data_IF_799249996691
#
_entry.id   IF_799249996691
#
_cell.length_a   1.000
_cell.length_b   1.000
_cell.length_c   1.000
_cell.angle_alpha   90.00
_cell.angle_beta   90.00
_cell.angle_gamma   90.00
#
_symmetry.space_group_name_H-M   'P 1'
#
loop_
_entity.id
_entity.type
_entity.pdbx_description
1 polymer ?
#
# COMPACT_ATOMS: atom_id res chain seq x y z
N UNK A 1 -35.11 -66.40 3.16
CA UNK A 1 -34.25 -66.47 3.75
C UNK A 1 -33.74 -65.36 4.71
N UNK A 2 -33.99 -65.37 6.02
CA UNK A 2 -33.73 -64.20 7.43
C UNK A 2 -33.77 -62.53 7.20
N UNK A 3 -34.82 -62.37 7.92
CA UNK A 3 -35.20 -62.06 9.52
C UNK A 3 -33.62 -61.29 9.88
N UNK A 4 -34.10 -59.76 9.96
CA UNK A 4 -34.14 -59.87 11.71
C UNK A 4 -34.83 -58.18 11.67
N UNK A 5 -35.67 -58.22 12.91
CA UNK A 5 -36.42 -57.31 13.19
C UNK A 5 -35.23 -56.49 14.55
N UNK A 6 -35.64 -55.02 14.88
CA UNK A 6 -35.96 -55.05 16.60
C UNK A 6 -36.92 -54.03 16.61
N UNK A 7 -37.38 -54.02 17.52
CA UNK A 7 -38.53 -52.66 17.82
C UNK A 7 -38.32 -52.63 19.38
N UNK A 8 -38.59 -51.01 19.87
CA UNK A 8 -39.36 -50.69 21.26
C UNK A 8 -39.08 -49.74 21.21
N UNK A 9 -40.26 -48.14 21.15
CA UNK A 9 -41.67 -48.27 21.82
C UNK A 9 -41.21 -47.26 22.81
N UNK A 10 -41.72 -46.26 23.36
CA UNK A 10 -43.15 -45.89 24.21
C UNK A 10 -43.59 -44.64 24.44
N UNK A 11 -45.04 -44.67 23.87
CA UNK A 11 -46.33 -43.52 24.71
C UNK A 11 -45.73 -42.67 24.88
N UNK A 12 -46.48 -41.64 24.01
CA UNK A 12 -48.04 -41.43 23.94
C UNK A 12 -48.49 -40.03 24.24
N UNK A 13 -49.04 -39.44 23.86
CA UNK A 13 -50.64 -38.33 24.01
C UNK A 13 -50.61 -38.04 25.56
N UNK A 14 -51.26 -36.50 25.84
CA UNK A 14 -51.81 -35.96 26.51
C UNK A 14 -52.36 -34.23 26.48
N UNK A 15 -52.63 -33.64 26.72
CA UNK A 15 -53.79 -32.52 25.67
C UNK A 15 -53.24 -31.33 26.33
N UNK A 16 -53.40 -29.76 25.76
CA UNK A 16 -53.04 -28.82 26.71
C UNK A 16 -54.18 -28.17 26.97
N UNK A 17 -53.93 -28.08 28.33
CA UNK A 17 -54.68 -27.67 29.87
C UNK A 17 -54.36 -25.88 29.78
N UNK A 18 -55.87 -25.32 29.61
CA UNK A 18 -55.50 -23.54 29.84
C UNK A 18 -55.39 -23.53 31.38
N UNK A 19 -54.80 -22.67 32.22
CA UNK A 19 -54.94 -22.09 33.15
C UNK A 19 -56.23 -21.46 33.51
N UNK A 20 -56.76 -21.71 34.27
CA UNK A 20 -58.50 -19.76 34.65
C UNK A 20 -57.17 -18.96 35.63
N UNK A 21 -58.21 -17.83 34.90
CA UNK A 21 -58.17 -16.47 35.45
C UNK A 21 -57.92 -16.71 37.19
N UNK A 22 -56.99 -16.25 37.58
CA UNK A 22 -56.97 -15.37 39.19
C UNK A 22 -56.38 -13.91 39.06
N UNK A 23 -57.37 -13.11 39.77
CA UNK A 23 -57.31 -11.80 39.71
C UNK A 23 -56.07 -11.37 40.83
N UNK A 24 -55.55 -10.54 40.58
CA UNK A 24 -54.63 -9.77 41.23
C UNK A 24 -54.63 -8.47 40.59
N UNK A 25 -55.06 -7.47 41.31
CA UNK A 25 -54.69 -5.91 41.70
C UNK A 25 -53.13 -5.58 41.45
N UNK A 26 -52.44 -5.02 40.67
CA UNK A 26 -51.71 -4.20 40.84
C UNK A 26 -50.46 -4.42 39.54
N UNK A 27 -50.67 -3.42 38.55
CA UNK A 27 -49.58 -3.20 38.07
C UNK A 27 -50.44 -2.38 36.87
N UNK A 28 -50.59 -1.15 36.89
CA UNK A 28 -51.26 0.36 36.57
C UNK A 28 -49.70 0.95 36.51
N UNK A 29 -48.68 0.75 36.23
CA UNK A 29 -47.45 1.65 36.46
C UNK A 29 -46.60 1.76 35.36
N UNK A 30 -46.60 0.52 34.29
CA UNK A 30 -45.33 -0.08 34.09
C UNK A 30 -46.14 0.22 32.01
N UNK A 31 -47.01 0.08 31.52
CA UNK A 31 -47.84 -0.04 30.25
C UNK A 31 -47.75 1.43 29.72
N UNK A 32 -47.42 2.59 30.31
CA UNK A 32 -47.78 3.26 29.41
C UNK A 32 -46.31 4.53 28.81
N UNK A 33 -45.41 3.79 29.91
CA UNK A 33 -44.18 4.52 29.36
C UNK A 33 -43.60 3.55 28.22
N UNK A 34 -43.81 2.80 28.32
CA UNK A 34 -43.04 1.46 27.15
C UNK A 34 -44.05 2.02 25.62
N UNK A 35 -45.32 2.36 25.13
CA UNK A 35 -46.13 2.64 24.33
C UNK A 35 -45.56 4.05 24.04
N UNK A 36 -44.92 5.31 24.87
CA UNK A 36 -45.03 6.26 24.50
C UNK A 36 -43.36 6.52 23.84
N UNK A 37 -42.14 5.26 24.22
CA UNK A 37 -40.90 5.45 23.64
C UNK A 37 -41.46 4.69 22.19
N UNK A 38 -42.23 3.81 21.69
CA UNK A 38 -42.25 3.49 20.96
C UNK A 38 -42.54 4.28 19.89
N UNK A 39 -43.35 5.64 19.98
CA UNK A 39 -43.83 6.74 19.23
C UNK A 39 -43.20 7.64 18.77
N UNK A 40 -41.86 7.83 19.70
CA UNK A 40 -41.03 8.49 19.64
C UNK A 40 -39.58 8.33 18.90
N UNK A 41 -39.45 7.10 18.85
CA UNK A 41 -38.54 6.38 17.54
C UNK A 41 -38.84 6.38 16.07
N UNK A 42 -40.16 6.50 16.03
CA UNK A 42 -40.34 5.96 14.56
C UNK A 42 -40.49 7.51 14.02
N UNK A 43 -40.56 8.68 14.31
CA UNK A 43 -40.89 10.08 13.90
C UNK A 43 -39.17 10.16 13.87
N UNK A 44 -38.13 9.97 14.86
CA UNK A 44 -37.01 10.41 14.37
C UNK A 44 -36.13 9.30 13.34
N UNK A 45 -36.73 8.04 13.29
CA UNK A 45 -36.00 7.91 12.02
C UNK A 45 -36.93 8.07 10.47
N UNK A 46 -37.78 8.17 10.12
CA UNK A 46 -38.95 8.46 8.97
C UNK A 46 -38.11 10.25 9.24
N UNK A 47 -37.71 11.00 10.03
CA UNK A 47 -37.05 12.47 9.80
C UNK A 47 -35.82 12.13 9.17
N UNK A 48 -34.96 11.33 9.75
CA UNK A 48 -33.62 11.06 9.45
C UNK A 48 -33.48 10.40 8.05
N UNK A 49 -34.62 9.38 7.77
CA UNK A 49 -34.56 8.61 6.30
C UNK A 49 -34.66 9.96 5.12
N UNK A 50 -35.67 11.43 5.29
CA UNK A 50 -35.87 11.98 4.42
C UNK A 50 -35.28 13.26 4.21
N UNK A 51 -34.01 13.24 5.34
CA UNK A 51 -33.11 14.24 5.49
C UNK A 51 -31.65 13.53 4.49
N UNK A 52 -31.42 12.19 4.54
CA UNK A 52 -30.69 11.00 3.90
C UNK A 52 -30.64 11.76 2.27
N UNK A 53 -31.89 11.43 2.07
CA UNK A 53 -32.57 11.59 0.72
C UNK A 53 -32.35 12.49 -0.46
N UNK A 54 -32.42 13.96 -0.15
CA UNK A 54 -32.13 15.30 -0.23
C UNK A 54 -30.44 15.20 -0.29
N UNK A 55 -29.53 15.07 0.86
CA UNK A 55 -28.19 14.78 0.44
C UNK A 55 -27.53 14.24 -0.58
N UNK A 56 -28.62 12.61 -0.58
CA UNK A 56 -27.96 11.85 -1.46
C UNK A 56 -28.46 12.28 -3.13
N UNK A 57 -29.56 13.14 -3.20
CA UNK A 57 -29.61 13.59 -4.41
C UNK A 57 -28.68 14.78 -4.68
N UNK A 58 -27.70 15.56 -4.39
CA UNK A 58 -26.78 16.24 -4.09
C UNK A 58 -25.48 15.92 -4.49
N UNK A 59 -25.51 14.77 -3.87
CA UNK A 59 -23.89 14.14 -4.28
C UNK A 59 -24.32 13.52 -5.26
N UNK A 60 -24.99 12.60 -5.69
CA UNK A 60 -25.10 11.84 -6.39
C UNK A 60 -23.84 12.61 -7.87
N UNK A 61 -24.75 13.87 -8.72
CA UNK A 61 -23.80 14.43 -9.28
C UNK A 61 -22.70 14.90 -8.91
N UNK A 62 -22.34 15.45 -7.80
CA UNK A 62 -21.12 16.03 -7.10
C UNK A 62 -20.44 14.27 -7.19
N UNK A 63 -20.18 13.06 -6.67
CA UNK A 63 -19.23 12.30 -6.87
C UNK A 63 -19.44 11.97 -8.71
N UNK A 64 -20.31 11.87 -9.10
CA UNK A 64 -20.12 11.75 -10.41
C UNK A 64 -19.04 12.52 -11.34
N UNK A 65 -19.36 13.84 -11.00
CA UNK A 65 -18.16 15.07 -11.62
C UNK A 65 -16.64 15.45 -10.72
N UNK A 66 -16.65 14.63 -9.73
CA UNK A 66 -15.80 14.51 -9.13
C UNK A 66 -14.91 13.30 -10.04
N UNK A 67 -15.73 12.17 -10.12
CA UNK A 67 -15.22 11.13 -10.94
C UNK A 67 -15.12 11.80 -12.27
N UNK A 68 -15.05 12.75 -13.02
CA UNK A 68 -15.39 13.12 -14.24
C UNK A 68 -14.61 14.23 -14.59
N UNK A 69 -13.93 14.65 -13.11
CA UNK A 69 -12.62 15.45 -12.97
C UNK A 69 -11.30 15.07 -13.13
N UNK A 70 -11.21 14.04 -14.31
CA UNK A 70 -9.64 13.85 -14.30
C UNK A 70 -9.07 14.49 -16.11
N UNK A 71 -8.38 15.56 -15.32
CA UNK A 71 -7.88 16.34 -16.25
C UNK A 71 -6.85 16.07 -15.55
N UNK A 72 -5.71 15.22 -15.33
CA UNK A 72 -4.99 14.89 -15.18
C UNK A 72 -3.63 14.67 -16.20
N UNK A 73 -2.63 15.82 -16.04
CA UNK A 73 -1.41 15.86 -16.72
C UNK A 73 -0.82 14.61 -17.02
N UNK A 74 0.05 13.95 -18.19
CA UNK A 74 0.34 12.60 -18.64
C UNK A 74 1.38 12.70 -17.86
N UNK A 75 1.92 11.55 -16.50
CA UNK A 75 2.97 11.55 -15.58
C UNK A 75 3.15 10.20 -15.74
N UNK A 76 4.56 10.11 -16.19
CA UNK A 76 5.46 8.93 -16.38
C UNK A 76 5.38 7.63 -15.28
N UNK A 77 5.82 6.27 -15.70
CA UNK A 77 5.66 4.97 -15.70
C UNK A 77 6.34 4.90 -14.84
N UNK A 78 6.23 3.59 -13.91
CA UNK A 78 7.29 2.67 -12.90
C UNK A 78 8.90 3.04 -13.64
N UNK A 79 9.97 3.32 -13.70
CA UNK A 79 11.25 3.54 -14.11
C UNK A 79 11.95 2.74 -13.03
N UNK A 80 12.63 1.70 -14.08
CA UNK A 80 13.61 1.36 -12.91
C UNK A 80 14.52 2.12 -12.48
N UNK A 81 15.76 2.06 -11.65
CA UNK A 81 16.58 2.57 -10.73
C UNK A 81 17.53 2.53 -10.96
N UNK A 82 18.56 4.04 -10.39
CA UNK A 82 19.73 3.51 -10.82
C UNK A 82 20.35 2.87 -9.35
N UNK A 83 21.77 2.57 -9.16
CA UNK A 83 22.29 1.79 -8.34
C UNK A 83 23.67 2.32 -8.57
N UNK A 84 24.32 3.37 -7.15
CA UNK A 84 25.76 3.63 -7.16
C UNK A 84 26.13 2.60 -5.75
N UNK A 85 26.97 1.94 -6.34
CA UNK A 85 28.40 1.12 -4.97
C UNK A 85 29.35 1.84 -4.83
N UNK A 86 29.72 2.70 -3.43
CA UNK A 86 30.94 3.12 -3.68
C UNK A 86 32.12 2.11 -2.39
N UNK A 87 33.07 1.99 -2.96
CA UNK A 87 34.07 1.63 -2.32
C UNK A 87 35.08 2.32 -2.01
N UNK A 88 35.43 2.82 -0.76
CA UNK A 88 35.92 3.67 0.11
C UNK A 88 37.47 3.62 0.37
N UNK A 89 38.59 3.99 -0.29
CA UNK A 89 39.65 4.12 0.03
C UNK A 89 40.43 4.77 0.69
N UNK A 90 42.13 4.30 1.17
CA UNK A 90 42.22 5.36 2.28
C UNK A 90 42.88 6.43 0.99
N UNK A 91 42.93 6.78 -0.14
CA UNK A 91 43.27 7.60 -1.47
C UNK A 91 42.14 8.51 -2.19
N UNK A 92 41.05 7.57 -2.51
CA UNK A 92 40.02 8.07 -3.31
C UNK A 92 38.52 6.96 -3.09
N UNK A 93 37.77 7.16 -3.67
CA UNK A 93 36.21 6.53 -3.96
C UNK A 93 36.35 5.95 -5.14
N UNK A 94 35.70 4.75 -5.26
CA UNK A 94 35.66 4.07 -6.40
C UNK A 94 34.05 4.01 -6.42
N UNK A 95 33.26 4.54 -7.60
CA UNK A 95 31.92 4.13 -7.71
C UNK A 95 31.49 3.93 -9.08
N UNK A 96 30.90 2.49 -8.10
CA UNK A 96 30.57 1.55 -9.46
C UNK A 96 28.89 1.50 -9.74
N UNK A 97 28.41 1.89 -10.81
CA UNK A 97 27.44 2.68 -11.43
C UNK A 97 26.55 1.98 -12.24
N UNK A 98 25.50 1.61 -11.88
CA UNK A 98 24.48 1.15 -13.34
C UNK A 98 23.28 2.00 -12.74
N UNK A 99 22.94 1.82 -14.47
CA UNK A 99 22.09 2.97 -15.05
C UNK A 99 21.01 2.19 -15.82
N UNK A 100 19.92 2.01 -15.78
CA UNK A 100 19.09 0.87 -16.27
C UNK A 100 18.91 1.55 -18.24
N UNK A 101 18.97 0.64 -18.50
CA UNK A 101 19.65 1.39 -20.58
C UNK A 101 18.25 2.02 -21.26
N UNK A 102 17.45 1.35 -21.18
CA UNK A 102 15.59 1.60 -20.98
C UNK A 102 15.46 3.30 -21.04
N UNK A 103 15.88 3.58 -19.64
CA UNK A 103 15.87 4.86 -18.99
C UNK A 103 16.28 5.72 -19.08
N UNK A 104 17.93 5.04 -19.36
CA UNK A 104 19.19 6.24 -20.12
C UNK A 104 18.43 6.89 -21.08
N UNK A 105 18.11 5.84 -22.42
CA UNK A 105 17.90 6.13 -23.47
C UNK A 105 16.19 7.28 -23.95
N UNK A 106 15.39 6.74 -22.65
CA UNK A 106 14.54 7.53 -22.58
C UNK A 106 14.59 8.73 -22.12
N UNK A 107 15.13 9.04 -21.24
CA UNK A 107 15.97 10.23 -20.39
C UNK A 107 16.37 11.32 -20.92
N UNK A 108 17.67 10.67 -21.74
CA UNK A 108 18.42 11.56 -22.68
C UNK A 108 18.14 11.79 -23.83
N UNK A 109 17.55 10.66 -24.61
CA UNK A 109 17.23 10.38 -26.45
C UNK A 109 18.67 9.61 -26.62
N UNK A 110 19.63 9.56 -25.79
CA UNK A 110 20.71 8.92 -26.68
C UNK A 110 21.07 7.28 -27.33
N UNK A 111 21.70 7.55 -28.11
CA UNK A 111 21.76 6.39 -28.47
C UNK A 111 22.40 5.19 -27.63
N UNK A 112 22.04 4.10 -27.49
CA UNK A 112 22.19 3.00 -26.88
C UNK A 112 23.07 1.49 -26.91
N UNK A 113 23.06 1.65 -28.35
CA UNK A 113 23.62 0.46 -29.42
C UNK A 113 25.40 -0.01 -28.70
N UNK A 114 25.77 0.64 -28.02
CA UNK A 114 27.24 0.30 -27.54
C UNK A 114 28.09 0.80 -28.78
N UNK A 115 28.17 1.48 -29.70
CA UNK A 115 28.89 1.74 -30.16
C UNK A 115 29.83 2.96 -29.91
N UNK A 116 31.22 3.58 -30.45
CA UNK A 116 31.94 4.42 -30.10
C UNK A 116 31.28 6.02 -29.71
N UNK A 117 30.25 6.42 -30.29
CA UNK A 117 29.15 7.53 -30.14
C UNK A 117 28.49 7.41 -29.03
N UNK A 118 28.07 5.71 -28.35
CA UNK A 118 26.62 5.87 -27.48
C UNK A 118 27.48 5.65 -26.14
N UNK A 119 28.94 5.12 -25.99
CA UNK A 119 29.51 5.50 -24.57
C UNK A 119 30.04 6.46 -24.65
N UNK A 120 30.66 7.38 -25.48
CA UNK A 120 31.03 8.62 -25.50
C UNK A 120 30.14 9.52 -25.20
N UNK A 121 28.99 9.48 -25.68
CA UNK A 121 27.76 10.35 -25.03
C UNK A 121 27.23 9.89 -23.91
N UNK A 122 27.27 8.52 -23.26
CA UNK A 122 27.11 8.15 -21.98
C UNK A 122 28.12 8.78 -20.99
N UNK A 123 29.36 8.82 -20.78
CA UNK A 123 30.16 9.60 -20.73
C UNK A 123 30.58 10.70 -19.80
N UNK A 124 30.19 11.36 -21.20
CA UNK A 124 30.07 13.01 -21.41
C UNK A 124 28.38 13.54 -20.08
N UNK A 125 27.43 12.90 -20.54
CA UNK A 125 26.38 12.96 -19.26
C UNK A 125 26.49 12.65 -18.36
N UNK A 126 27.25 11.37 -17.56
CA UNK A 126 27.45 11.11 -16.52
C UNK A 126 28.48 11.88 -16.00
N UNK A 127 29.25 12.60 -16.36
CA UNK A 127 30.24 13.24 -15.88
C UNK A 127 29.71 15.04 -15.60
N UNK A 128 28.65 15.07 -16.53
CA UNK A 128 28.19 16.06 -16.42
C UNK A 128 26.42 16.24 -15.72
N UNK A 129 26.43 15.26 -14.55
CA UNK A 129 25.69 15.11 -13.82
C UNK A 129 25.92 14.13 -12.56
N UNK A 130 26.93 14.40 -12.52
CA UNK A 130 27.65 13.18 -10.93
C UNK A 130 28.16 14.65 -10.41
N UNK A 131 28.13 15.46 -9.82
CA UNK A 131 28.67 16.48 -8.58
C UNK A 131 29.01 15.84 -7.32
N UNK A 132 30.65 15.99 -6.96
CA UNK A 132 31.52 15.70 -5.69
C UNK A 132 31.58 16.82 -4.73
N UNK A 133 31.59 17.08 -3.77
CA UNK A 133 32.24 18.26 -3.04
C UNK A 133 32.35 17.22 -1.78
N UNK A 134 33.26 18.50 -1.05
CA UNK A 134 33.09 18.03 0.48
C UNK A 134 32.11 18.71 1.62
N UNK A 135 31.45 18.15 2.51
CA UNK A 135 30.24 19.54 3.06
C UNK A 135 30.71 20.68 3.17
N UNK A 136 32.13 21.34 3.41
CA UNK A 136 32.78 22.85 3.28
C UNK A 136 32.59 23.00 1.82
N UNK A 137 31.80 22.17 0.35
CA UNK A 137 31.81 22.77 -0.79
C UNK A 137 32.87 22.69 -1.90
N UNK A 138 34.00 22.22 -1.18
CA UNK A 138 35.32 22.66 -1.46
C UNK A 138 34.95 21.02 -3.20
N UNK A 139 35.27 21.11 -4.39
CA UNK A 139 35.27 20.02 -5.64
C UNK A 139 35.74 19.36 -5.46
N UNK A 140 35.46 17.41 -5.48
CA UNK A 140 35.91 16.66 -5.35
C UNK A 140 36.80 16.11 -7.00
N UNK A 141 37.66 15.80 -8.09
CA UNK A 141 37.71 15.41 -8.88
C UNK A 141 37.19 14.18 -9.53
N UNK A 142 35.99 14.44 -9.95
CA UNK A 142 35.75 12.91 -10.72
C UNK A 142 35.65 12.31 -12.04
N UNK A 143 36.23 11.69 -12.38
CA UNK A 143 37.18 10.95 -13.14
C UNK A 143 36.57 9.23 -13.90
N UNK A 144 36.00 9.57 -14.95
CA UNK A 144 35.45 8.41 -15.61
C UNK A 144 36.00 7.13 -16.06
N UNK A 145 36.08 6.12 -15.73
CA UNK A 145 37.19 5.19 -16.42
C UNK A 145 36.11 4.57 -17.41
N UNK A 146 35.79 3.10 -16.21
CA UNK A 146 34.65 2.10 -17.94
C UNK A 146 33.52 2.80 -18.10
N UNK A 147 33.01 2.99 -19.23
CA UNK A 147 32.00 3.00 -19.36
C UNK A 147 31.42 2.34 -20.65
N UNK A 148 30.21 1.57 -20.56
CA UNK A 148 29.57 0.43 -21.27
C UNK A 148 28.55 0.09 -20.96
N UNK A 149 27.62 -0.19 -22.16
CA UNK A 149 26.08 -1.35 -21.81
C UNK A 149 26.50 -2.17 -22.04
N UNK A 150 25.75 -2.93 -20.93
CA UNK A 150 26.24 -4.52 -20.82
C UNK A 150 24.74 -5.00 -20.54
N UNK A 151 24.56 -6.54 -20.38
CA UNK A 151 23.83 -7.13 -20.15
C UNK A 151 23.84 -8.68 -20.01
N UNK A 152 24.04 -8.73 -18.56
CA UNK A 152 24.46 -10.14 -17.95
C UNK A 152 23.49 -10.90 -17.42
N UNK A 153 22.91 -10.58 -16.97
CA UNK A 153 21.49 -11.11 -16.59
C UNK A 153 20.07 -9.75 -16.02
N UNK A 154 19.06 -10.17 -16.89
CA UNK A 154 17.70 -9.12 -16.82
C UNK A 154 18.04 -8.00 -17.75
N UNK A 155 17.10 -7.26 -18.09
CA UNK A 155 17.22 -6.04 -18.49
C UNK A 155 18.46 -5.32 -18.93
N UNK A 156 19.17 -4.90 -19.72
CA UNK A 156 20.22 -4.11 -20.63
C UNK A 156 20.09 -3.16 -19.73
N UNK A 157 21.82 -2.67 -18.79
CA UNK A 157 22.02 -1.33 -18.13
C UNK A 157 23.37 -0.62 -18.77
N UNK A 158 23.46 0.49 -18.53
CA UNK A 158 24.64 1.36 -18.53
C UNK A 158 25.37 0.90 -17.30
N UNK A 159 26.68 0.82 -17.57
CA UNK A 159 27.77 0.28 -16.37
C UNK A 159 28.90 1.14 -16.55
N UNK A 160 29.02 2.28 -15.79
CA UNK A 160 30.22 3.32 -15.24
C UNK A 160 30.65 2.92 -14.41
N UNK A 161 32.25 2.69 -14.06
CA UNK A 161 33.05 3.35 -12.95
C UNK A 161 33.61 4.59 -12.77
N UNK A 162 32.84 5.13 -11.71
CA UNK A 162 34.04 6.39 -11.67
C UNK A 162 35.41 6.56 -10.57
N UNK A 163 36.01 7.56 -10.38
CA UNK A 163 36.92 7.70 -9.66
C UNK A 163 36.96 9.32 -9.18
N UNK A 164 36.84 9.19 -7.40
CA UNK A 164 36.66 10.31 -6.61
C UNK A 164 37.65 10.69 -6.37
N UNK A 165 38.47 11.83 -6.31
CA UNK A 165 39.43 12.15 -5.91
C UNK A 165 39.24 13.25 -5.10
N UNK A 166 39.70 12.95 -3.39
CA UNK A 166 39.78 14.58 -2.49
C UNK A 166 40.44 15.81 -2.93
N UNK A 167 39.97 16.96 -2.61
CA UNK A 167 40.81 17.62 -3.02
C UNK A 167 42.04 17.80 -1.78
N UNK A 168 43.20 18.21 -1.58
CA UNK A 168 44.47 17.78 -1.15
C UNK A 168 43.95 18.30 -0.03
N UNK A 169 44.16 17.29 1.45
CA UNK A 169 44.03 17.53 2.93
C UNK A 169 42.81 17.57 3.35
N UNK A 170 41.51 16.75 2.44
CA UNK A 170 40.01 16.68 2.54
C UNK A 170 40.20 15.28 3.33
N UNK A 171 39.04 14.85 4.13
CA UNK A 171 39.01 13.38 4.53
C UNK A 171 38.43 12.64 3.40
N UNK A 172 38.97 11.75 3.17
CA UNK A 172 38.07 10.54 2.10
C UNK A 172 36.56 10.07 2.47
N UNK A 173 36.24 10.18 3.77
CA UNK A 173 35.19 9.91 4.26
C UNK A 173 34.12 10.93 4.38
N UNK A 174 34.26 11.93 4.13
CA UNK A 174 33.66 13.64 4.19
C UNK A 174 33.54 14.06 3.06
N UNK A 175 32.31 13.46 2.05
CA UNK A 175 32.03 14.05 0.81
C UNK A 175 30.65 13.77 0.83
N UNK A 176 30.00 14.79 -0.04
CA UNK A 176 28.48 15.44 -0.22
C UNK A 176 28.60 15.39 -1.80
N UNK A 177 27.82 14.05 -2.71
CA UNK A 177 27.08 13.79 -3.74
C UNK A 177 25.69 14.74 -4.17
N UNK A 178 26.13 14.99 -5.08
CA UNK A 178 25.03 15.84 -6.16
C UNK A 178 24.77 14.57 -6.96
N UNK A 179 23.39 14.25 -7.01
CA UNK A 179 23.21 13.26 -7.98
C UNK A 179 22.34 14.05 -8.76
N UNK A 180 22.26 14.33 -10.21
CA UNK A 180 21.11 14.64 -11.21
C UNK A 180 20.85 13.70 -12.58
N UNK A 181 21.77 12.18 -12.73
CA UNK A 181 21.42 11.45 -13.46
C UNK A 181 20.24 10.82 -13.56
N UNK A 182 19.29 11.55 -14.49
CA UNK A 182 17.82 11.06 -14.93
C UNK A 182 17.06 11.45 -14.09
N UNK A 183 17.64 12.15 -12.80
CA UNK A 183 16.49 12.83 -11.92
C UNK A 183 15.90 13.82 -12.20
N UNK A 184 16.47 14.91 -13.18
CA UNK A 184 15.77 15.88 -13.96
C UNK A 184 14.64 15.65 -14.93
N UNK A 185 14.82 14.18 -15.83
CA UNK A 185 14.17 14.18 -17.05
C UNK A 185 12.85 12.75 -16.10
N UNK A 186 13.60 12.34 -14.90
CA UNK A 186 12.36 11.26 -14.80
C UNK A 186 12.10 11.73 -13.08
N UNK A 187 10.61 12.26 -13.16
CA UNK A 187 9.96 12.39 -11.98
C UNK A 187 10.48 11.43 -10.96
N UNK A 188 10.02 9.78 -11.25
CA UNK A 188 9.89 8.81 -10.32
C UNK A 188 11.18 7.96 -10.38
N UNK A 189 12.22 8.61 -10.66
CA UNK A 189 13.61 8.06 -10.42
C UNK A 189 14.37 8.50 -9.50
N UNK A 190 15.12 7.41 -8.75
CA UNK A 190 16.37 7.56 -7.84
C UNK A 190 17.51 6.58 -8.54
N UNK A 191 18.36 7.63 -7.48
CA UNK A 191 19.98 6.47 -7.21
C UNK A 191 19.60 5.76 -5.86
N UNK A 192 19.80 4.21 -6.04
CA UNK A 192 20.42 3.89 -4.59
C UNK A 192 22.05 3.99 -4.56
N UNK A 193 22.76 4.51 -3.36
CA UNK A 193 23.78 4.67 -3.01
C UNK A 193 24.12 3.34 -1.72
N UNK A 194 25.00 2.54 -2.38
CA UNK A 194 25.37 1.70 -0.99
C UNK A 194 26.95 1.63 -0.69
N UNK A 195 27.24 1.37 0.45
CA UNK A 195 29.41 0.85 1.06
C UNK A 195 29.09 -0.33 0.45
N UNK A 196 30.30 -1.13 0.05
CA UNK A 196 30.83 -1.84 0.18
C UNK A 196 31.73 -2.28 1.42
N UNK A 197 31.02 -2.69 2.42
CA UNK A 197 31.39 -3.03 4.03
C UNK A 197 32.41 -3.65 4.19
N UNK A 198 33.60 -4.72 2.97
CA UNK A 198 34.15 -5.53 2.57
C UNK A 198 33.92 -6.51 3.49
N UNK A 199 33.15 -6.61 4.58
CA UNK A 199 33.28 -8.07 5.25
C UNK A 199 31.96 -9.03 4.48
N UNK A 200 32.43 -9.55 3.99
CA UNK A 200 31.16 -10.45 3.52
C UNK A 200 30.50 -10.37 1.92
N UNK A 201 31.54 -9.50 1.37
CA UNK A 201 30.23 -8.88 -0.01
C UNK A 201 29.12 -8.36 0.54
N UNK A 202 28.70 -7.98 1.84
CA UNK A 202 27.63 -7.04 2.10
C UNK A 202 27.88 -5.75 1.66
N UNK A 203 26.87 -5.16 1.17
CA UNK A 203 27.00 -3.89 0.86
C UNK A 203 26.01 -2.98 1.92
N UNK A 204 26.21 -2.30 2.17
CA UNK A 204 25.01 -1.48 2.84
C UNK A 204 24.70 0.13 2.27
N UNK A 205 22.79 0.14 2.43
CA UNK A 205 22.32 1.06 2.34
C UNK A 205 22.92 2.68 2.75
N UNK A 206 23.18 3.39 1.98
CA UNK A 206 23.87 4.69 2.74
C UNK A 206 22.38 5.68 2.43
N UNK A 207 21.64 6.10 1.60
CA UNK A 207 21.18 6.85 1.04
C UNK A 207 20.42 6.18 -0.26
N UNK A 208 18.76 7.16 -0.82
CA UNK A 208 18.96 7.24 -2.10
C UNK A 208 18.33 8.75 -1.95
N UNK A 209 19.14 9.14 -3.49
CA UNK A 209 18.88 10.25 -4.06
C UNK A 209 17.73 10.51 -5.47
N UNK A 210 17.02 11.41 -4.90
CA UNK A 210 15.74 11.87 -5.57
C UNK A 210 16.39 13.11 -6.18
N UNK A 211 14.93 13.98 -7.76
CA UNK A 211 15.26 15.48 -7.90
C UNK A 211 14.83 16.27 -6.21
N UNK A 212 14.34 15.77 -5.32
CA UNK A 212 13.95 16.96 -4.40
C UNK A 212 14.54 16.62 -3.46
N UNK A 213 15.46 15.77 -3.25
CA UNK A 213 16.12 15.47 -2.02
C UNK A 213 17.40 16.21 -1.85
N UNK A 214 17.80 16.60 -0.77
CA UNK A 214 19.18 17.50 -0.56
C UNK A 214 20.25 16.16 -1.31
N UNK A 215 21.60 16.56 -1.51
CA UNK A 215 23.09 15.75 -1.60
C UNK A 215 23.45 14.71 -0.72
N UNK A 216 23.50 13.83 -1.28
CA UNK A 216 23.72 12.82 -0.02
C UNK A 216 24.90 12.65 0.67
N UNK A 217 25.31 13.18 1.68
CA UNK A 217 26.33 13.84 2.92
C UNK A 217 26.71 12.14 3.20
N UNK A 218 27.93 11.71 3.31
CA UNK A 218 28.59 10.56 4.07
C UNK A 218 29.51 11.50 4.20
N UNK A 219 29.02 11.26 6.00
CA UNK A 219 30.06 11.40 7.04
C UNK A 219 30.05 9.97 8.21
N UNK A 220 31.67 9.67 7.58
CA UNK A 220 31.45 8.22 8.89
C UNK A 220 31.45 8.23 10.29
N UNK A 221 31.48 9.67 10.97
CA UNK A 221 31.55 10.33 12.12
C UNK A 221 30.58 10.27 12.82
N UNK A 222 29.10 10.48 12.26
CA UNK A 222 28.04 10.92 12.79
C UNK A 222 26.83 10.00 11.94
N UNK A 223 27.20 8.60 11.51
CA UNK A 223 26.23 7.58 11.48
C UNK A 223 26.13 6.67 12.12
N UNK A 224 25.24 6.54 13.19
CA UNK A 224 25.08 5.83 14.43
C UNK A 224 24.52 4.87 13.75
N UNK A 225 24.58 3.63 14.46
CA UNK A 225 24.61 2.14 14.52
C UNK A 225 23.11 1.86 13.61
N UNK A 226 22.07 2.82 13.92
CA UNK A 226 20.36 2.79 13.34
C UNK A 226 20.40 3.58 11.88
N UNK A 227 21.69 4.51 11.18
CA UNK A 227 21.44 5.15 10.13
C UNK A 227 21.11 4.29 9.03
N UNK A 228 21.70 2.67 8.64
CA UNK A 228 21.08 2.19 7.36
C UNK A 228 20.29 1.56 8.18
N UNK A 229 19.29 1.36 9.21
CA UNK A 229 18.07 1.12 9.41
C UNK A 229 17.33 2.17 8.87
N UNK A 230 17.42 3.59 9.19
CA UNK A 230 16.19 4.54 8.89
C UNK A 230 16.07 4.88 7.77
N UNK A 231 17.21 4.52 6.79
CA UNK A 231 16.97 4.47 5.30
C UNK A 231 16.36 3.53 4.75
N UNK A 232 16.62 2.63 5.05
CA UNK A 232 15.96 1.41 4.65
C UNK A 232 14.40 0.87 5.04
N UNK A 233 14.17 2.06 5.95
CA UNK A 233 12.66 2.02 6.86
C UNK A 233 12.19 3.39 5.86
N UNK A 234 12.90 4.11 5.32
CA UNK A 234 12.17 5.45 4.46
C UNK A 234 12.07 4.53 3.36
N UNK A 235 13.01 4.43 2.74
CA UNK A 235 12.92 3.74 1.18
C UNK A 235 11.61 2.48 1.19
N UNK A 236 11.25 1.87 2.25
CA UNK A 236 10.35 1.34 2.07
C UNK A 236 8.72 1.19 2.83
N UNK A 237 9.08 2.59 3.27
CA UNK A 237 7.90 3.36 3.38
C UNK A 237 7.00 4.18 1.77
N UNK A 238 8.13 4.49 0.91
CA UNK A 238 8.03 5.22 -0.23
C UNK A 238 7.96 4.04 -1.63
N UNK A 239 8.43 2.99 -1.46
CA UNK A 239 7.85 1.68 -2.25
C UNK A 239 6.32 1.35 -2.05
N UNK A 240 5.73 1.40 -0.77
CA UNK A 240 4.31 0.77 -0.65
C UNK A 240 3.16 2.44 -1.20
N UNK A 241 3.80 3.90 -1.17
CA UNK A 241 3.15 4.97 -1.85
C UNK A 241 3.04 5.10 -3.09
N UNK A 242 4.04 4.58 -4.11
CA UNK A 242 4.48 4.22 -5.04
C UNK A 242 3.81 3.35 -5.97
N UNK A 243 3.16 1.81 -5.33
CA UNK A 243 3.15 1.01 -5.44
C UNK A 243 1.53 0.92 -5.83
N UNK A 244 0.63 1.42 -6.36
CA UNK A 244 -0.31 1.39 -7.03
C UNK A 244 -1.54 0.23 -6.32
N UNK A 245 -0.98 -0.61 -6.97
CA UNK A 245 -1.36 -2.53 -7.27
C UNK A 245 -0.98 -2.85 -5.53
N UNK A 246 -0.47 -2.30 -4.77
CA UNK A 246 -0.47 -2.41 -3.03
C UNK A 246 -1.40 -2.18 -2.51
N UNK A 247 -1.59 -0.21 -2.70
CA UNK A 247 -2.56 0.10 -2.29
C UNK A 247 -3.74 -0.26 -2.40
N UNK A 248 -3.94 -0.33 -4.09
CA UNK A 248 -5.66 -0.65 -4.55
C UNK A 248 -5.79 -1.87 -3.48
N UNK A 249 -4.46 -2.72 -3.78
CA UNK A 249 -5.19 -4.36 -3.26
C UNK A 249 -5.17 -3.93 -1.51
N UNK A 250 -4.54 -3.46 -0.62
CA UNK A 250 -4.74 -3.39 0.53
C UNK A 250 -6.55 -2.62 1.12
N UNK A 251 -6.55 -1.80 0.09
CA UNK A 251 -8.31 -0.99 0.10
C UNK A 251 -9.25 -1.88 -0.29
N UNK A 252 -8.99 -2.89 -0.96
CA UNK A 252 -9.92 -3.96 -1.60
C UNK A 252 -10.39 -5.11 -0.77
N UNK A 253 -9.63 -5.12 -0.42
CA UNK A 253 -9.37 -6.60 0.91
C UNK A 253 -9.75 -5.83 2.28
N UNK A 254 -9.68 -4.77 2.15
CA UNK A 254 -10.35 -3.88 3.81
C UNK A 254 -11.96 -4.28 3.33
N UNK A 255 -12.21 -3.57 2.02
CA UNK A 255 -13.77 -3.30 1.75
C UNK A 255 -14.68 -4.59 2.61
N UNK A 256 -14.26 -6.00 2.40
CA UNK A 256 -15.44 -6.44 3.46
C UNK A 256 -15.46 -6.86 4.49
N UNK A 257 -14.78 -6.09 5.38
CA UNK A 257 -14.71 -6.95 7.09
C UNK A 257 -15.26 -5.96 7.73
N UNK A 258 -16.12 -4.62 7.44
CA UNK A 258 -17.40 -4.45 8.43
C UNK A 258 -18.78 -5.60 8.22
N UNK A 259 -18.55 -6.11 6.86
CA UNK A 259 -19.85 -6.85 6.58
C UNK A 259 -19.43 -8.46 7.00
N UNK A 260 -20.83 -9.34 6.80
CA UNK A 260 -21.60 -10.58 6.97
C UNK A 260 -21.79 -10.81 5.77
N UNK A 261 -21.47 -12.49 5.58
CA UNK A 261 -21.90 -13.22 4.33
C UNK A 261 -23.15 -13.66 4.42
N UNK A 262 -24.70 -13.15 3.66
CA UNK A 262 -25.54 -14.23 3.93
C UNK A 262 -26.04 -14.33 2.68
N UNK A 263 -26.64 -15.91 2.37
CA UNK A 263 -27.16 -16.20 0.90
C UNK A 263 -26.58 -15.75 0.19
N UNK A 264 -24.94 -15.87 -0.04
CA UNK A 264 -24.11 -15.31 -1.37
C UNK A 264 -24.13 -13.70 -1.36
N UNK A 265 -24.48 -12.87 -0.74
CA UNK A 265 -24.46 -11.48 -0.74
C UNK A 265 -23.72 -10.77 0.66
N UNK A 266 -22.63 -9.89 0.34
CA UNK A 266 -22.42 -9.26 1.52
C UNK A 266 -23.90 -8.33 1.70
N UNK A 267 -24.54 -8.95 3.38
CA UNK A 267 -25.77 -8.61 3.61
C UNK A 267 -25.30 -8.46 5.47
N UNK A 268 -25.83 -7.39 6.38
CA UNK A 268 -25.82 -7.46 7.49
C UNK A 268 -24.00 -6.39 7.82
N UNK A 269 -24.23 -5.98 8.82
CA UNK A 269 -22.82 -5.34 9.61
C UNK A 269 -22.53 -6.09 11.03
N UNK A 270 -21.15 -6.52 10.61
CA UNK A 270 -20.47 -6.92 12.08
C UNK A 270 -20.89 -5.82 13.25
N UNK A 271 -20.50 -6.28 14.28
CA UNK A 271 -19.85 -5.21 15.56
C UNK A 271 -18.50 -4.15 14.66
N UNK A 272 -18.79 -3.31 15.50
CA UNK A 272 -17.54 -2.51 15.69
C UNK A 272 -15.77 -3.49 16.33
N UNK A 273 -16.08 -3.95 17.50
CA UNK A 273 -15.09 -4.52 18.38
C UNK A 273 -15.28 -6.10 16.89
N UNK A 274 -16.12 -6.74 16.54
CA UNK A 274 -15.12 -7.63 15.54
C UNK A 274 -14.59 -7.26 14.46
N UNK A 275 -15.07 -5.86 13.55
CA UNK A 275 -14.79 -5.53 12.43
C UNK A 275 -13.09 -5.16 12.83
N UNK A 276 -12.48 -5.09 13.95
CA UNK A 276 -11.60 -4.37 14.48
C UNK A 276 -10.29 -5.79 14.29
N UNK A 277 -11.29 -7.12 14.88
CA UNK A 277 -10.83 -7.86 15.16
C UNK A 277 -10.65 -8.44 14.15
N UNK A 278 -11.30 -8.92 12.83
CA UNK A 278 -11.41 -9.41 11.68
C UNK A 278 -10.14 -8.44 11.11
N UNK A 279 -10.17 -6.94 10.47
CA UNK A 279 -9.13 -6.50 10.34
C UNK A 279 -7.62 -6.39 10.85
N UNK A 280 -7.30 -7.01 12.11
CA UNK A 280 -6.47 -7.02 12.73
C UNK A 280 -5.62 -8.38 11.91
N UNK A 281 -6.59 -9.50 12.37
CA UNK A 281 -6.45 -10.98 11.98
C UNK A 281 -6.02 -11.02 10.03
N UNK A 282 -6.54 -9.65 9.64
CA UNK A 282 -5.67 -9.39 7.85
C UNK A 282 -4.88 -9.29 8.12
N UNK A 283 -4.76 -8.13 8.44
CA UNK A 283 -3.00 -7.32 8.82
C UNK A 283 -2.18 -8.24 9.06
N UNK A 284 -2.32 -8.81 10.40
CA UNK A 284 -1.32 -9.86 10.97
C UNK A 284 -1.41 -11.14 10.20
N UNK A 285 -2.24 -11.48 9.39
CA UNK A 285 -1.94 -12.96 8.86
C UNK A 285 -0.93 -12.68 7.43
N UNK A 286 -1.13 -11.02 6.60
CA UNK A 286 -0.61 -10.46 5.61
C UNK A 286 1.08 -10.49 6.00
N UNK A 287 1.10 -9.64 7.25
CA UNK A 287 2.42 -9.60 7.49
C UNK A 287 3.25 -10.50 8.09
N UNK A 288 2.49 -11.56 8.77
CA UNK A 288 3.55 -12.96 8.37
C UNK A 288 3.69 -13.73 7.72
N UNK A 289 2.99 -13.82 6.28
CA UNK A 289 3.18 -14.38 5.03
C UNK A 289 4.37 -13.40 4.29
N UNK A 290 4.23 -12.28 4.74
CA UNK A 290 5.04 -11.48 3.90
C UNK A 290 6.35 -11.76 4.47
N UNK A 291 6.37 -11.57 6.00
CA UNK A 291 7.94 -12.04 6.22
C UNK A 291 8.52 -13.61 6.33
N UNK A 292 7.53 -14.17 6.17
CA UNK A 292 7.84 -16.06 6.20
C UNK A 292 8.61 -16.11 4.94
N UNK A 293 7.95 -15.58 3.68
CA UNK A 293 8.68 -15.27 2.26
C UNK A 293 9.89 -14.72 2.19
N UNK A 294 10.31 -13.39 2.46
CA UNK A 294 10.89 -12.91 2.68
C UNK A 294 12.17 -13.52 3.25
N UNK A 295 11.96 -13.92 4.73
CA UNK A 295 13.44 -14.65 5.50
C UNK A 295 13.26 -16.49 4.72
N UNK A 296 12.75 -16.96 4.20
CA UNK A 296 12.79 -17.79 3.17
C UNK A 296 13.74 -17.49 2.35
N UNK A 297 12.99 -16.83 1.24
CA UNK A 297 13.81 -16.46 0.37
C UNK A 297 15.14 -15.50 0.32
N UNK A 298 15.50 -15.08 1.06
CA UNK A 298 16.55 -14.64 1.97
C UNK A 298 17.84 -15.50 2.24
N UNK A 299 17.29 -16.25 3.19
CA UNK A 299 18.33 -17.89 3.44
C UNK A 299 18.11 -18.95 2.30
N UNK A 300 17.34 -19.10 1.55
CA UNK A 300 17.22 -19.84 0.64
C UNK A 300 18.05 -19.53 -1.65
N UNK A 301 18.33 -18.34 -0.59
CA UNK A 301 19.37 -17.51 -1.87
C UNK A 301 18.39 -17.64 -3.20
N UNK A 302 16.95 -17.36 -3.38
CA UNK A 302 15.88 -17.89 -4.42
C UNK A 302 15.85 -16.94 -5.18
N UNK A 303 15.89 -17.17 -6.84
CA UNK A 303 16.17 -16.32 -7.68
C UNK A 303 14.61 -16.61 -8.80
N UNK A 304 13.95 -15.56 -8.62
CA UNK A 304 12.09 -16.22 -9.60
C UNK A 304 12.06 -14.64 -10.39
N UNK A 305 11.95 -15.41 -11.31
CA UNK A 305 11.46 -14.22 -12.84
C UNK A 305 10.10 -13.43 -12.03
N UNK A 306 10.87 -12.07 -12.14
CA UNK A 306 9.89 -10.86 -12.02
C UNK A 306 8.68 -10.94 -12.53
N UNK A 307 8.18 -11.19 -13.43
CA UNK A 307 6.94 -11.10 -14.46
C UNK A 307 5.99 -12.18 -13.68
N UNK A 308 6.63 -13.48 -13.61
CA UNK A 308 5.37 -14.11 -12.86
C UNK A 308 4.71 -13.71 -11.65
N UNK A 309 5.64 -13.48 -10.70
CA UNK A 309 5.80 -13.33 -9.34
C UNK A 309 4.58 -11.45 -9.75
N UNK A 310 5.16 -10.29 -10.28
CA UNK A 310 3.86 -9.42 -10.78
C UNK A 310 2.70 -9.69 -11.30
N UNK A 311 2.76 -10.64 -12.11
CA UNK A 311 1.17 -11.43 -12.62
C UNK A 311 0.60 -11.85 -10.94
N UNK A 312 1.42 -12.74 -10.39
CA UNK A 312 0.62 -12.97 -9.03
C UNK A 312 0.06 -12.11 -8.17
N UNK A 313 0.84 -10.96 -8.22
CA UNK A 313 0.77 -9.81 -7.15
C UNK A 313 -0.98 -9.12 -8.16
N UNK A 314 -0.84 -9.11 -9.22
CA UNK A 314 -2.11 -8.34 -9.87
C UNK A 314 -3.46 -9.86 -9.88
N UNK A 315 -3.02 -10.53 -9.93
CA UNK A 315 -4.27 -11.83 -9.63
C UNK A 315 -4.59 -11.80 -8.01
N UNK A 316 -3.67 -11.24 -7.24
CA UNK A 316 -4.54 -10.97 -5.47
C UNK A 316 -5.14 -9.88 -5.51
N UNK A 317 -4.86 -9.01 -6.36
CA UNK A 317 -5.71 -7.63 -6.61
C UNK A 317 -7.11 -7.96 -7.09
N UNK A 318 -7.47 -8.86 -8.04
CA UNK A 318 -7.96 -9.16 -8.58
C UNK A 318 -9.14 -10.27 -7.67
N UNK A 319 -8.88 -11.15 -6.73
CA UNK A 319 -9.40 -12.25 -6.35
C UNK A 319 -10.20 -11.07 -5.24
N UNK A 320 -8.84 -10.39 -4.38
CA UNK A 320 -9.90 -9.81 -3.41
C UNK A 320 -10.61 -8.89 -4.02
N UNK A 321 -10.41 -7.90 -4.88
CA UNK A 321 -11.58 -7.17 -5.85
C UNK A 321 -12.66 -7.86 -6.01
N UNK A 322 -12.60 -8.94 -6.62
CA UNK A 322 -13.71 -10.15 -6.82
C UNK A 322 -14.78 -10.29 -5.91
N UNK A 323 -14.36 -11.09 -4.61
CA UNK A 323 -14.45 -11.21 -3.20
C UNK A 323 -15.25 -9.68 -2.35
N UNK A 324 -14.35 -8.90 -3.13
CA UNK A 324 -14.99 -7.34 -2.40
C UNK A 324 -16.19 -6.86 -3.07
N UNK A 325 -17.02 -7.48 -4.36
CA UNK A 325 -17.80 -7.31 -5.10
C UNK A 325 -18.94 -8.38 -4.65
N UNK A 326 -18.82 -9.53 -4.36
CA UNK A 326 -19.29 -10.82 -4.18
C UNK A 326 -18.42 -11.80 -2.88
N UNK A 327 -19.09 -12.26 -1.85
CA UNK A 327 -18.47 -13.02 -1.07
C UNK A 327 -17.91 -14.35 -1.66
N UNK A 328 -16.76 -14.90 -2.06
CA UNK A 328 -16.49 -15.78 -2.69
C UNK A 328 -15.85 -16.92 -1.17
N UNK A 329 -15.37 -16.01 -1.10
CA UNK A 329 -14.35 -17.03 0.57
C UNK A 329 -14.84 -16.57 2.04
N UNK A 330 -16.24 -16.05 2.20
CA UNK A 330 -16.45 -15.50 3.41
C UNK A 330 -15.56 -15.95 4.74
N UNK A 331 -15.17 -15.34 5.73
CA UNK A 331 -14.56 -15.79 6.53
C UNK A 331 -12.94 -16.47 6.48
N UNK A 332 -12.66 -16.92 5.38
CA UNK A 332 -11.49 -16.97 4.88
C UNK A 332 -10.33 -15.98 4.45
N UNK A 333 -10.84 -14.57 4.58
CA UNK A 333 -10.00 -13.12 4.19
C UNK A 333 -8.55 -13.73 4.93
N UNK A 334 -8.34 -13.89 6.21
CA UNK A 334 -7.18 -14.06 7.19
C UNK A 334 -6.13 -15.13 6.26
N UNK A 335 -7.01 -15.65 5.67
CA UNK A 335 -5.81 -16.97 5.35
C UNK A 335 -5.67 -16.40 3.48
N UNK A 336 -6.62 -15.70 3.13
CA UNK A 336 -6.08 -15.35 1.99
C UNK A 336 -5.39 -14.59 1.70
N UNK A 337 -5.49 -13.56 2.69
CA UNK A 337 -4.55 -12.29 3.36
C UNK A 337 -2.63 -13.22 3.43
N UNK A 338 -2.73 -14.44 3.84
CA UNK A 338 -1.51 -14.74 4.48
C UNK A 338 -1.12 -15.57 2.71
N UNK A 339 -2.14 -16.24 2.72
CA UNK A 339 -1.01 -16.44 0.87
C UNK A 339 -1.09 -15.98 0.32
N UNK A 340 -1.70 -14.38 -0.09
CA UNK A 340 -1.29 -13.28 -0.68
C UNK A 340 0.65 -12.08 0.00
N UNK A 341 0.39 -12.39 0.95
CA UNK A 341 1.75 -12.44 1.95
C UNK A 341 2.50 -12.67 1.42
N UNK A 342 2.49 -14.12 1.63
CA UNK A 342 3.65 -14.71 0.88
C UNK A 342 3.63 -14.73 -0.62
N UNK A 343 3.03 -14.47 -1.46
CA UNK A 343 3.13 -13.92 -2.94
C UNK A 343 4.18 -12.62 -2.43
N UNK A 344 3.06 -11.40 -2.10
CA UNK A 344 4.39 -10.26 -2.07
C UNK A 344 5.55 -10.11 -1.58
N UNK A 345 5.60 -11.19 -0.68
CA UNK A 345 7.15 -10.80 -0.30
C UNK A 345 8.01 -11.81 -1.45
N UNK A 346 7.43 -12.61 -2.25
CA UNK A 346 8.52 -12.64 -3.53
C UNK A 346 8.93 -12.22 -4.40
N UNK A 347 7.85 -10.95 -4.51
CA UNK A 347 8.56 -9.89 -5.43
C UNK A 347 9.29 -8.79 -4.59
N UNK A 348 9.44 -8.87 -3.18
CA UNK A 348 10.38 -8.27 -2.43
C UNK A 348 11.77 -8.85 -2.93
N UNK A 349 12.01 -10.24 -2.78
CA UNK A 349 12.88 -10.86 -2.82
C UNK A 349 13.53 -11.23 -3.88
N UNK A 350 12.39 -10.96 -5.31
CA UNK A 350 13.14 -10.92 -6.16
C UNK A 350 13.94 -9.33 -6.81
N UNK A 351 13.39 -8.54 -6.22
CA UNK A 351 13.39 -7.05 -6.23
C UNK A 351 14.84 -7.27 -5.84
N UNK A 352 15.16 -7.48 -4.66
CA UNK A 352 16.28 -7.15 -3.49
C UNK A 352 17.72 -7.94 -4.43
N UNK A 353 17.44 -8.89 -5.16
CA UNK A 353 18.34 -9.55 -5.59
C UNK A 353 18.61 -9.19 -7.03
N UNK A 354 17.73 -8.42 -7.61
CA UNK A 354 17.90 -7.60 -9.20
C UNK A 354 18.62 -6.46 -8.69
N UNK A 355 18.35 -5.62 -7.65
CA UNK A 355 19.22 -4.92 -7.11
C UNK A 355 20.64 -5.04 -6.50
N UNK A 356 21.38 -6.03 -7.35
CA UNK A 356 22.37 -6.97 -6.72
C UNK A 356 22.99 -6.51 -5.62
N UNK A 357 23.44 -7.87 -4.43
CA UNK A 357 24.03 -7.73 -3.75
C UNK A 357 24.17 -6.50 -2.44
N UNK A 358 23.78 -5.53 -2.68
CA UNK A 358 23.49 -4.94 -1.57
C UNK A 358 22.32 -4.79 -0.14
N UNK A 359 21.04 -5.13 -1.25
CA UNK A 359 19.74 -4.92 -0.32
C UNK A 359 19.71 -6.37 0.58
N UNK A 360 19.86 -7.13 0.09
CA UNK A 360 20.14 -9.09 0.33
C UNK A 360 21.30 -8.73 1.42
N UNK A 361 22.50 -8.47 1.92
CA UNK A 361 23.47 -8.71 2.76
C UNK A 361 23.16 -8.36 3.67
N UNK A 362 22.22 -7.32 4.56
CA UNK A 362 22.33 -6.97 5.67
C UNK A 362 20.92 -7.41 6.29
N UNK A 363 20.78 -8.27 7.36
CA UNK A 363 19.82 -8.54 7.70
C UNK A 363 19.04 -7.15 8.55
N UNK A 364 19.41 -6.32 9.00
CA UNK A 364 19.39 -4.95 9.27
C UNK A 364 18.39 -3.76 8.40
N UNK A 365 18.75 -4.18 6.82
CA UNK A 365 18.51 -3.60 6.18
C UNK A 365 17.14 -3.63 5.46
N UNK A 366 16.96 -5.25 5.43
CA UNK A 366 15.78 -6.16 5.43
C UNK A 366 14.61 -5.77 5.95
N UNK A 367 15.03 -6.01 7.32
CA UNK A 367 14.50 -5.67 8.64
C UNK A 367 13.87 -3.79 8.14
N UNK A 368 14.53 -3.11 8.30
CA UNK A 368 14.32 -1.83 8.12
C UNK A 368 13.26 -1.59 7.37
N UNK A 369 13.86 -2.14 5.85
CA UNK A 369 12.73 -1.96 4.80
C UNK A 369 11.16 -2.50 5.23
N UNK A 370 11.22 -3.52 5.52
CA UNK A 370 10.05 -4.38 5.95
C UNK A 370 9.15 -3.35 6.96
N UNK A 371 9.67 -3.01 7.96
CA UNK A 371 9.48 -2.15 9.18
C UNK A 371 8.89 -0.92 8.52
N UNK A 372 9.07 0.07 7.47
CA UNK A 372 8.56 0.68 6.67
C UNK A 372 7.64 0.58 5.88
N UNK A 373 7.29 -0.79 5.43
CA UNK A 373 6.52 -0.88 4.62
C UNK A 373 5.41 -1.58 6.08
N UNK A 374 5.74 -2.32 6.77
CA UNK A 374 4.21 -2.12 7.85
C UNK A 374 4.07 -0.81 8.82
N UNK A 375 4.63 -0.23 8.60
CA UNK A 375 4.26 1.33 9.40
C UNK A 375 3.30 2.26 8.36
N UNK A 376 3.39 1.76 6.90
CA UNK A 376 2.69 2.36 6.07
C UNK A 376 1.23 1.87 6.02
N UNK A 377 1.25 0.67 6.02
CA UNK A 377 0.07 -0.03 5.71
C UNK A 377 -0.70 0.12 7.07
N UNK A 378 -0.10 0.16 8.32
CA UNK A 378 -0.57 0.50 9.56
C UNK A 378 -1.36 1.26 9.47
N UNK A 379 -0.69 2.92 8.86
CA UNK A 379 -1.29 3.83 8.59
C UNK A 379 -2.33 4.28 7.89
N UNK A 380 -2.42 3.42 6.52
CA UNK A 380 -3.32 3.80 6.05
C UNK A 380 -4.61 3.00 6.58
N UNK A 381 -4.52 1.79 7.44
CA UNK A 381 -5.23 1.10 8.18
C UNK A 381 -6.00 1.88 9.42
N UNK A 382 -5.19 2.11 9.86
CA UNK A 382 -5.89 3.70 10.51
C UNK A 382 -6.70 4.52 9.95
N UNK A 383 -6.36 5.10 8.79
CA UNK A 383 -7.12 6.35 8.57
C UNK A 383 -8.16 5.35 7.39
N UNK A 384 -8.36 4.57 7.12
CA UNK A 384 -9.78 4.11 6.50
C UNK A 384 -10.66 3.17 7.39
N UNK A 385 -9.81 2.74 8.52
CA UNK A 385 -11.03 2.05 9.46
C UNK A 385 -12.07 2.21 10.05
N UNK A 386 -11.96 3.96 10.39
CA UNK A 386 -13.29 4.61 10.86
C UNK A 386 -14.02 4.95 9.96
N UNK A 387 -13.33 5.38 8.20
CA UNK A 387 -14.52 5.55 7.54
C UNK A 387 -15.15 4.24 6.95
N UNK A 388 -14.54 3.19 7.02
CA UNK A 388 -15.53 1.78 6.56
C UNK A 388 -16.31 2.03 7.62
N UNK A 389 -16.10 2.04 9.63
CA UNK A 389 -17.08 1.67 10.40
C UNK A 389 -18.33 2.30 10.73
N UNK A 390 -17.79 3.50 9.49
CA UNK A 390 -19.30 4.45 9.80
C UNK A 390 -20.00 4.59 8.38
N UNK A 391 -19.20 4.54 6.88
CA UNK A 391 -20.11 4.46 6.46
C UNK A 391 -20.68 2.87 5.88
N UNK A 392 -20.34 1.82 6.56
CA UNK A 392 -21.15 0.66 5.94
C UNK A 392 -21.85 0.42 6.36
N UNK A 393 -22.46 1.16 7.43
CA UNK A 393 -23.92 1.53 8.46
C UNK A 393 -25.06 1.94 7.34
N UNK A 394 -24.76 2.77 6.23
CA UNK A 394 -25.47 3.24 5.23
C UNK A 394 -25.79 2.21 4.39
N UNK A 395 -26.76 3.03 3.14
CA UNK A 395 -26.88 1.60 1.62
C UNK A 395 -26.06 2.41 0.95
N UNK A 396 -25.57 3.64 1.07
CA UNK A 396 -24.63 3.85 0.04
C UNK A 396 -23.24 2.95 0.06
N UNK A 397 -23.07 2.85 1.15
CA UNK A 397 -21.68 1.93 0.88
C UNK A 397 -21.60 0.72 0.37
N UNK A 398 -23.04 -0.04 -0.28
CA UNK A 398 -23.36 -1.36 -0.94
C UNK A 398 -22.91 -0.56 -2.69
N UNK A 399 -23.68 0.42 -2.97
CA UNK A 399 -22.83 0.85 -4.17
C UNK A 399 -21.42 1.76 -3.98
N UNK A 400 -20.68 1.98 -2.79
CA UNK A 400 -19.40 2.65 -2.89
C UNK A 400 -18.29 1.22 -2.86
N UNK A 401 -18.43 0.72 -2.00
CA UNK A 401 -17.86 -1.30 -2.37
C UNK A 401 -17.91 -1.99 -3.62
N UNK A 402 -19.27 -1.58 -4.28
CA UNK A 402 -19.43 -2.54 -5.57
C UNK A 402 -18.79 -1.65 -6.81
N UNK A 403 -18.41 -0.10 -6.66
CA UNK A 403 -17.71 0.74 -7.65
C UNK A 403 -15.88 0.43 -7.85
N UNK A 404 -16.00 0.19 -5.90
CA UNK A 404 -14.27 0.10 -5.83
C UNK A 404 -13.75 -1.31 -6.27
N UNK A 405 -14.54 -1.86 -6.19
CA UNK A 405 -14.42 -3.62 -6.57
C UNK A 405 -14.62 -3.87 -7.49
N UNK A 406 -15.10 -3.00 -8.88
CA UNK A 406 -15.49 -3.24 -9.73
C UNK A 406 -13.89 -2.67 -10.71
N UNK A 407 -13.63 -0.84 -10.04
CA UNK A 407 -12.94 -0.70 -10.44
C UNK A 407 -10.97 -1.23 -10.23
N UNK A 408 -11.06 -2.12 -9.23
CA UNK A 408 -10.24 -3.17 -8.55
C UNK A 408 -9.80 -4.52 -9.73
N UNK A 409 -11.16 -4.95 -9.94
CA UNK A 409 -11.26 -5.66 -11.14
C UNK A 409 -10.27 -5.59 -12.55
N UNK A 410 -10.88 -4.67 -12.99
CA UNK A 410 -10.77 -3.33 -14.32
C UNK A 410 -8.97 -3.14 -14.19
N UNK A 411 -8.22 -2.90 -12.77
CA UNK A 411 -6.97 -2.21 -12.65
C UNK A 411 -6.46 -3.67 -13.25
N UNK A 412 -6.63 -4.93 -12.43
CA UNK A 412 -5.87 -5.92 -12.03
C UNK A 412 -5.90 -6.68 -13.42
N UNK A 413 -6.83 -6.68 -14.25
CA UNK A 413 -6.85 -7.33 -15.32
C UNK A 413 -6.31 -6.28 -16.40
N UNK A 414 -6.36 -5.01 -16.65
CA UNK A 414 -5.27 -4.44 -17.03
C UNK A 414 -3.75 -4.58 -16.86
N UNK A 415 -3.22 -4.30 -15.34
CA UNK A 415 -1.77 -5.15 -14.88
C UNK A 415 -1.23 -6.48 -15.26
N UNK A 416 -2.28 -7.21 -15.53
CA UNK A 416 -2.03 -8.71 -16.01
C UNK A 416 -1.74 -8.82 -17.22
N UNK A 417 -2.45 -8.51 -18.23
CA UNK A 417 -2.32 -7.76 -19.65
C UNK A 417 -1.35 -7.08 -20.10
N UNK A 418 -0.61 -6.06 -18.77
CA UNK A 418 0.57 -5.22 -19.31
C UNK A 418 1.63 -6.26 -18.81
N UNK A 419 1.45 -7.12 -17.85
CA UNK A 419 2.89 -7.84 -17.55
C UNK A 419 3.42 -9.09 -18.17
N UNK A 420 1.97 -9.49 -19.01
CA UNK A 420 2.03 -11.24 -20.00
C UNK A 420 3.01 -10.62 -21.35
N UNK A 421 2.02 -9.21 -21.56
CA UNK A 421 2.04 -8.95 -23.01
C UNK A 421 3.10 -7.46 -23.78
N UNK A 422 3.08 -6.94 -22.48
CA UNK A 422 3.64 -5.14 -22.68
C UNK A 422 2.35 -4.76 -23.42
N UNK A 423 1.14 -4.91 -24.57
CA UNK A 423 0.16 -4.14 -24.97
C UNK A 423 -0.40 -3.15 -24.11
N UNK A 424 -1.08 -3.11 -22.94
CA UNK A 424 -1.48 -2.83 -21.98
C UNK A 424 -0.64 -0.84 -21.44
N UNK A 425 0.47 -1.03 -21.65
CA UNK A 425 1.26 -0.03 -20.95
C UNK A 425 0.25 1.38 -21.16
N UNK A 426 -0.03 1.85 -22.34
CA UNK A 426 -0.98 2.98 -22.19
C UNK A 426 -1.60 3.25 -21.30
N UNK A 427 -2.43 2.11 -20.95
CA UNK A 427 -4.21 1.99 -20.68
C UNK A 427 -3.30 2.02 -18.74
N UNK A 428 -2.57 1.21 -18.91
CA UNK A 428 -1.92 1.42 -17.22
C UNK A 428 -1.78 2.71 -17.02
N UNK A 429 -0.47 3.47 -17.66
CA UNK A 429 -0.19 4.70 -17.10
C UNK A 429 -1.24 5.71 -17.07
N UNK A 430 -2.62 5.60 -18.06
CA UNK A 430 -4.01 6.91 -17.81
C UNK A 430 -4.53 6.24 -16.54
N UNK A 431 -4.17 4.95 -16.85
CA UNK A 431 -5.41 4.29 -15.16
C UNK A 431 -4.79 5.02 -13.84
N UNK A 432 -3.15 4.09 -13.78
CA UNK A 432 -2.35 5.45 -12.74
C UNK A 432 -2.28 6.37 -12.30
N UNK A 433 -1.98 7.31 -13.57
CA UNK A 433 -2.27 8.97 -13.06
C UNK A 433 -3.80 9.57 -12.42
N UNK A 434 -4.69 8.70 -12.90
CA UNK A 434 -6.06 8.42 -12.54
C UNK A 434 -6.14 8.32 -10.85
N UNK A 435 -5.21 7.22 -10.40
CA UNK A 435 -5.34 6.86 -9.27
C UNK A 435 -4.29 7.30 -8.59
N UNK A 436 -3.43 7.92 -9.16
CA UNK A 436 -2.26 9.11 -8.20
C UNK A 436 -3.22 10.43 -7.14
N UNK A 437 -4.76 10.36 -8.08
CA UNK A 437 -5.62 11.36 -7.39
C UNK A 437 -6.69 10.85 -6.45
N UNK A 438 -6.58 9.36 -6.33
CA UNK A 438 -7.36 8.64 -5.12
C UNK A 438 -6.77 8.31 -3.80
N UNK A 439 -6.04 9.01 -3.21
CA UNK A 439 -5.84 9.40 -2.10
C UNK A 439 -6.55 10.22 -1.86
N UNK A 440 -7.46 11.64 -2.35
CA UNK A 440 -8.55 12.55 -2.45
C UNK A 440 -9.74 11.75 -2.66
N UNK A 441 -9.83 10.32 -2.79
CA UNK A 441 -11.15 9.47 -2.63
C UNK A 441 -10.94 8.90 -0.86
N UNK A 442 -10.01 8.72 -0.16
CA UNK A 442 -9.97 8.02 0.74
C UNK A 442 -9.97 9.41 2.01
N UNK A 443 -9.35 10.40 1.68
CA UNK A 443 -9.66 11.92 1.79
C UNK A 443 -11.14 12.14 1.78
N UNK A 444 -11.75 12.01 1.11
CA UNK A 444 -13.29 12.57 0.92
C UNK A 444 -13.65 11.20 1.52
N UNK A 445 -13.59 10.52 1.94
CA UNK A 445 -14.84 9.03 2.10
C UNK A 445 -14.15 9.34 3.86
N UNK A 446 -13.32 9.80 4.38
CA UNK A 446 -12.46 10.08 5.41
C UNK A 446 -13.48 11.26 6.53
N UNK A 447 -13.02 12.30 5.44
CA UNK A 447 -13.91 13.79 5.55
C UNK A 447 -15.69 13.90 5.71
N UNK A 448 -16.01 13.13 4.84
CA UNK A 448 -17.68 12.50 4.42
C UNK A 448 -18.21 11.83 6.05
N UNK A 449 -17.07 10.50 6.17
CA UNK A 449 -17.49 9.94 7.63
C UNK A 449 -17.57 11.17 8.69
N UNK A 450 -16.55 12.17 8.90
CA UNK A 450 -16.97 13.07 9.81
C UNK A 450 -17.78 13.98 9.80
N UNK A 451 -18.28 14.29 8.79
CA UNK A 451 -19.41 14.84 8.42
C UNK A 451 -21.21 14.49 8.55
N UNK A 452 -21.25 12.65 8.67
CA UNK A 452 -22.07 11.63 9.20
C UNK A 452 -21.90 12.26 10.51
N UNK A 453 -20.64 11.98 11.26
CA UNK A 453 -20.35 11.32 12.77
C UNK A 453 -20.69 12.77 13.53
N UNK A 454 -20.26 14.11 13.17
CA UNK A 454 -20.27 15.09 13.87
C UNK A 454 -21.65 15.74 14.71
N UNK A 455 -22.88 16.10 13.44
CA UNK A 455 -24.39 16.28 13.79
C UNK A 455 -24.60 15.48 15.42
N UNK A 456 -24.44 14.06 15.14
CA UNK A 456 -24.91 13.51 15.90
C UNK A 456 -24.53 13.45 17.35
N UNK A 457 -23.20 13.77 17.35
CA UNK A 457 -22.70 14.10 19.18
C UNK A 457 -22.99 15.80 19.12
N UNK A 458 -23.74 16.62 18.53
CA UNK A 458 -23.73 18.10 19.02
C UNK A 458 -25.66 17.75 19.44
N UNK A 459 -25.93 17.23 18.36
CA UNK A 459 -27.82 17.33 18.50
C UNK A 459 -28.16 16.09 19.86
N UNK A 460 -27.61 14.80 20.38
CA UNK A 460 -27.59 14.59 21.56
C UNK A 460 -26.90 15.42 22.79
N UNK A 461 -26.05 16.27 23.00
CA UNK A 461 -26.34 17.46 23.74
C UNK A 461 -26.66 18.62 23.90
N UNK A 462 -28.03 18.80 22.42
CA UNK A 462 -29.06 19.55 22.99
C UNK A 462 -30.58 19.05 23.54
N UNK A 463 -30.93 17.96 23.84
CA UNK A 463 -32.07 17.26 24.20
C UNK A 463 -31.58 17.16 26.03
N UNK A 464 -30.88 17.34 26.30
CA UNK A 464 -30.96 17.96 28.10
C UNK A 464 -30.80 19.34 28.69
N UNK A 465 -31.92 19.77 28.21
CA UNK A 465 -32.48 20.94 29.09
C UNK A 465 -33.56 20.51 29.82
N UNK A 466 -33.57 20.32 30.82
CA UNK A 466 -34.81 20.25 32.09
C UNK A 466 -35.84 21.34 32.01
N UNK A 467 -36.84 21.20 31.33
CA UNK A 467 -37.77 22.39 31.15
C UNK A 467 -38.16 21.83 33.24
N UNK A 468 -37.65 23.32 34.18
CA UNK A 468 -38.09 23.18 35.25
C UNK A 468 -39.21 24.21 35.24
N UNK A 469 -40.73 24.03 36.11
CA UNK A 469 -41.28 24.30 36.32
C UNK A 469 -42.21 25.69 36.37
N UNK A 470 -44.02 24.90 36.06
CA UNK A 470 -44.67 26.26 35.76
C UNK A 470 -45.68 25.25 36.61
N UNK A 471 -45.78 25.13 38.00
CA UNK A 471 -46.65 24.56 38.86
C UNK A 471 -47.77 25.60 38.96
N UNK A 472 -49.49 25.47 38.62
CA UNK A 472 -50.40 26.63 39.08
C UNK A 472 -51.18 25.52 39.68
#
# INVERSE_FOLDING_TARGET
>A
MAKRSIVCATCASQPIVWPAERGGKGAQGSRATELKDLRTADVASLAVARMSDRLLFWLKPLLVVLMTMVAAPLSAHSTPNSEVRLKISEEWVVADIIVPQGEYAFGTGNPVDGSPRSTRLAREYLADHIDVATPGGKPWTVSMGTVEFVQTVGPPYLHAIAYLVPPAGADVTELSIDWQVLNDELPGHFALFLHDAGAAGSNVIIGAVRKDTPPLEINNAEQGALAPLIAAMALGAHHIMEGYDHLLFLLVLLLPAPLLARAGAWGGHRSTCGTVVKLAQIVTAFTVGHSLTLIAATLGNWSLPTAPVEVAIALSVLISAMHAARPILPGKEPIIALVFGLVHGLAFATLVKEAQAGMASSALTLLGFNLGIELVQLAIVAAVVPSLLILSRYRLYAAFRQALAYLGIAAAAAWIVNRTTGLAGGVVATMEAAMGHAAWLVVAAALLALVLVVPRHFAGKRNSIPLQGASA
#
